data_IF_909208541411
#
_entry.id   IF_909208541411
#
_cell.length_a   1.000
_cell.length_b   1.000
_cell.length_c   1.000
_cell.angle_alpha   90.00
_cell.angle_beta   90.00
_cell.angle_gamma   90.00
#
_symmetry.space_group_name_H-M   'P 1'
#
loop_
_entity.id
_entity.type
_entity.pdbx_description
1 polymer ?
#
# COMPACT_ATOMS: atom_id res chain seq x y z
N UNK A 1 -13.18 -12.52 -2.10
CA UNK A 1 -11.62 -11.64 -1.30
C UNK A 1 -11.27 -11.91 -0.30
N UNK A 2 -10.42 -11.63 -0.54
CA UNK A 2 -9.90 -11.39 1.29
C UNK A 2 -10.48 -10.12 1.31
N UNK A 3 -10.94 -9.73 2.77
CA UNK A 3 -11.18 -8.59 3.11
C UNK A 3 -10.04 -7.70 3.52
N UNK A 4 -9.46 -6.94 2.66
CA UNK A 4 -8.63 -6.45 3.18
C UNK A 4 -8.73 -5.42 3.41
N UNK A 5 -8.18 -3.91 4.10
CA UNK A 5 -8.64 -2.41 4.94
C UNK A 5 -8.46 -1.96 3.16
N UNK A 6 -9.25 -0.42 3.25
CA UNK A 6 -9.06 0.29 2.12
C UNK A 6 -8.28 1.15 2.57
N UNK A 7 -7.54 1.54 3.76
CA UNK A 7 -6.14 2.09 4.23
C UNK A 7 -5.50 1.44 4.84
N UNK A 8 -3.93 1.91 4.39
CA UNK A 8 -3.03 1.18 5.06
C UNK A 8 -1.95 2.50 5.17
N UNK A 9 -1.29 1.83 7.04
CA UNK A 9 -0.35 2.92 7.12
C UNK A 9 1.09 2.58 7.04
N UNK A 10 1.55 3.45 7.63
CA UNK A 10 3.45 2.79 7.39
C UNK A 10 3.68 1.63 8.35
N UNK A 11 3.54 1.27 9.00
CA UNK A 11 3.62 -0.22 9.62
C UNK A 11 3.23 -1.30 8.64
N UNK A 12 1.84 -1.09 7.93
CA UNK A 12 0.77 -1.97 7.11
C UNK A 12 2.28 -2.28 6.06
N UNK A 13 2.28 -1.10 5.38
CA UNK A 13 3.15 -0.89 4.42
C UNK A 13 4.81 -2.14 4.43
N UNK A 14 5.53 -1.97 5.80
CA UNK A 14 6.66 -2.45 5.97
C UNK A 14 6.28 -4.08 6.55
N UNK A 15 5.10 -4.28 6.72
CA UNK A 15 4.71 -5.56 6.78
C UNK A 15 4.43 -6.51 5.63
N UNK A 16 3.82 -5.54 4.61
CA UNK A 16 3.73 -6.10 3.22
C UNK A 16 5.12 -6.28 2.26
N UNK A 17 5.97 -5.20 2.97
CA UNK A 17 7.96 -5.47 2.29
C UNK A 17 8.48 -6.38 3.33
N UNK A 18 7.95 -7.08 4.32
CA UNK A 18 8.21 -8.30 5.04
C UNK A 18 7.50 -9.52 4.44
N UNK A 19 6.38 -9.32 3.49
CA UNK A 19 5.75 -10.89 3.30
C UNK A 19 4.86 -10.75 4.13
N UNK A 20 4.42 -10.08 5.19
CA UNK A 20 3.34 -10.71 6.32
C UNK A 20 1.55 -10.35 6.02
N UNK A 21 1.73 -9.17 4.83
CA UNK A 21 0.75 -8.61 5.08
C UNK A 21 -0.19 -9.48 3.81
N UNK A 22 0.19 -10.45 3.16
CA UNK A 22 -0.23 -11.06 2.06
C UNK A 22 -0.16 -12.33 2.20
N UNK A 23 0.58 -12.79 3.23
CA UNK A 23 1.43 -14.40 3.35
C UNK A 23 2.51 -14.43 2.11
N UNK A 24 2.91 -15.73 2.41
CA UNK A 24 4.49 -16.23 1.61
C UNK A 24 3.83 -16.54 -0.01
N UNK A 25 4.53 -16.04 -0.64
CA UNK A 25 4.72 -16.00 -2.03
C UNK A 25 4.07 -15.25 -3.10
N UNK A 26 3.24 -14.26 -1.99
CA UNK A 26 2.31 -13.53 -2.32
C UNK A 26 3.01 -12.46 -3.00
N UNK A 27 2.32 -10.94 -3.43
CA UNK A 27 2.71 -10.06 -3.71
C UNK A 27 3.81 -9.04 -2.60
N UNK A 28 4.95 -8.65 -2.57
CA UNK A 28 5.79 -7.67 -1.64
C UNK A 28 5.77 -6.47 -2.03
N UNK A 29 5.69 -5.44 -0.90
CA UNK A 29 5.94 -4.06 -0.97
C UNK A 29 7.89 -4.18 -1.71
N UNK A 30 8.62 -3.05 -2.30
CA UNK A 30 9.54 -2.69 -1.79
C UNK A 30 9.84 -2.38 -0.16
N UNK A 31 11.29 -3.20 0.29
CA UNK A 31 11.73 -2.35 1.62
C UNK A 31 12.60 -0.79 1.36
N UNK A 32 12.75 -0.46 2.62
CA UNK A 32 13.60 1.38 2.73
C UNK A 32 14.74 0.24 2.32
N UNK A 33 15.82 1.28 1.35
CA UNK A 33 14.89 2.83 0.89
C UNK A 33 14.26 3.11 -0.67
N UNK A 34 13.66 1.56 -0.96
CA UNK A 34 12.86 1.70 -2.31
C UNK A 34 11.53 1.59 -1.63
N UNK A 35 11.56 2.01 -0.61
CA UNK A 35 9.75 2.50 -0.37
C UNK A 35 9.42 3.46 0.05
N UNK A 36 8.53 4.07 -1.34
CA UNK A 36 8.60 5.01 -1.63
C UNK A 36 6.95 5.97 -1.39
N UNK A 37 6.12 5.42 -0.60
CA UNK A 37 5.43 6.15 -0.08
C UNK A 37 5.19 5.69 1.51
N UNK A 38 4.58 6.41 2.33
CA UNK A 38 4.45 5.81 3.91
C UNK A 38 2.79 5.55 3.96
N UNK A 39 1.76 5.97 3.68
CA UNK A 39 0.42 5.31 3.84
C UNK A 39 -0.25 5.29 2.45
N UNK A 40 -1.20 4.46 2.20
CA UNK A 40 -1.95 4.56 1.36
C UNK A 40 -3.73 4.93 1.95
N UNK A 41 -4.25 6.15 1.48
CA UNK A 41 -5.05 6.81 2.03
C UNK A 41 -6.56 6.28 1.88
N UNK A 42 -7.09 5.44 0.87
CA UNK A 42 -7.85 5.34 -0.50
C UNK A 42 -7.58 4.08 -1.19
N UNK A 43 -8.12 3.29 -1.21
CA UNK A 43 -8.20 1.81 -2.32
C UNK A 43 -9.17 1.05 -2.59
N UNK A 44 -9.87 1.08 -4.01
CA UNK A 44 -10.95 -0.04 -4.20
C UNK A 44 -10.96 -0.34 -5.60
N UNK A 45 -11.36 -1.27 -5.53
CA UNK A 45 -12.21 -2.01 -6.78
C UNK A 45 -12.72 -1.44 -8.19
N UNK A 46 -13.27 -0.27 -7.30
CA UNK A 46 -14.52 0.72 -7.99
C UNK A 46 -13.83 1.80 -7.72
N UNK A 47 -14.43 2.79 -8.66
CA UNK A 47 -14.42 4.17 -9.03
C UNK A 47 -13.20 4.52 -9.70
N UNK A 48 -12.67 5.56 -9.78
CA UNK A 48 -11.14 5.76 -11.06
C UNK A 48 -11.80 6.77 -11.96
N UNK A 49 -11.24 7.27 -12.79
CA UNK A 49 -11.34 7.72 -14.13
C UNK A 49 -12.39 6.98 -15.02
N UNK A 50 -12.27 5.21 -14.82
CA UNK A 50 -12.51 4.52 -15.67
C UNK A 50 -14.00 3.32 -15.47
N UNK A 51 -13.93 3.47 -13.17
CA UNK A 51 -14.50 2.94 -12.79
C UNK A 51 -14.32 1.83 -12.84
N UNK A 52 -12.92 1.22 -12.47
CA UNK A 52 -11.98 -0.10 -12.85
C UNK A 52 -11.21 -0.06 -11.18
N UNK A 53 -11.71 0.60 -10.42
CA UNK A 53 -10.49 0.61 -9.41
C UNK A 53 -9.73 1.97 -9.32
N UNK A 54 -9.50 2.25 -8.08
CA UNK A 54 -7.96 3.34 -7.81
C UNK A 54 -7.31 3.12 -6.50
N UNK A 55 -6.30 3.87 -6.67
CA UNK A 55 -5.40 4.39 -4.95
C UNK A 55 -4.72 5.60 -5.03
N UNK A 56 -4.77 5.95 -3.96
CA UNK A 56 -4.49 6.89 -4.01
C UNK A 56 -3.33 6.34 -2.60
N UNK A 57 -1.90 7.43 -2.45
CA UNK A 57 -0.74 7.31 -1.85
C UNK A 57 -0.49 8.72 -1.50
N UNK A 58 0.33 8.51 -0.08
CA UNK A 58 1.47 9.56 -0.14
C UNK A 58 2.42 9.26 0.58
N UNK A 59 3.41 10.41 0.40
CA UNK A 59 5.16 10.15 0.91
C UNK A 59 5.25 11.41 1.72
N UNK A 60 5.53 11.82 2.77
CA UNK A 60 6.29 12.81 3.64
C UNK A 60 7.39 13.14 3.25
N UNK A 61 7.83 14.56 2.68
CA UNK A 61 9.03 14.70 2.35
C UNK A 61 10.02 15.37 3.47
N UNK A 62 11.27 14.78 3.71
CA UNK A 62 11.78 15.35 4.72
C UNK A 62 13.26 15.80 3.99
N UNK A 63 13.63 17.46 4.60
CA UNK A 63 15.06 17.74 4.08
C UNK A 63 16.20 16.28 3.82
N UNK A 64 16.22 15.62 5.25
CA UNK A 64 16.92 14.33 5.27
C UNK A 64 17.48 13.93 4.30
#
# INVERSE_FOLDING_TARGET
MANFPTQFDRDDLLKCARGELFGEGNAQLPGPPMLMMDRITDISEDGGAYGKGHVVAEFDIKPD
#
